data_IF_489688299178
#
_entry.id   IF_489688299178
#
_cell.length_a   1.000
_cell.length_b   1.000
_cell.length_c   1.000
_cell.angle_alpha   90.00
_cell.angle_beta   90.00
_cell.angle_gamma   90.00
#
_symmetry.space_group_name_H-M   'P 1'
#
loop_
_entity.id
_entity.type
_entity.pdbx_description
1 polymer ?
#
# COMPACT_ATOMS: atom_id res chain seq x y z
N UNK A 1 28.73 -15.18 17.40
CA UNK A 1 27.88 -15.20 16.49
C UNK A 1 26.37 -16.64 17.00
N UNK A 2 25.46 -16.74 17.23
CA UNK A 2 24.60 -17.62 17.13
C UNK A 2 24.52 -18.74 16.33
N UNK A 3 25.03 -20.13 16.28
CA UNK A 3 24.85 -21.07 15.65
C UNK A 3 23.91 -21.63 15.17
N UNK A 4 23.43 -21.89 13.63
CA UNK A 4 21.51 -22.44 13.49
C UNK A 4 22.17 -23.57 12.94
N UNK A 5 20.91 -24.44 12.92
CA UNK A 5 20.66 -25.87 12.59
C UNK A 5 20.77 -25.70 11.34
N UNK A 6 21.64 -26.35 10.29
CA UNK A 6 21.70 -25.65 9.12
C UNK A 6 21.00 -27.23 8.18
N UNK A 7 20.42 -28.42 8.86
CA UNK A 7 19.92 -29.33 8.25
C UNK A 7 18.51 -29.08 8.47
N UNK A 8 17.68 -27.86 9.25
CA UNK A 8 16.64 -27.36 9.71
C UNK A 8 15.91 -26.60 8.29
N UNK A 9 14.63 -26.53 7.78
CA UNK A 9 14.55 -25.88 7.11
C UNK A 9 14.28 -24.38 7.26
N UNK A 10 14.20 -23.38 6.56
CA UNK A 10 14.21 -21.63 6.91
C UNK A 10 13.19 -21.77 6.07
N UNK A 11 12.33 -21.71 7.12
CA UNK A 11 11.03 -20.56 6.89
C UNK A 11 10.13 -20.04 7.37
N UNK A 12 10.21 -18.43 6.97
CA UNK A 12 9.39 -17.67 7.05
C UNK A 12 7.40 -17.77 7.54
N UNK A 13 7.92 -17.14 8.45
CA UNK A 13 5.90 -17.50 9.12
C UNK A 13 4.82 -17.35 7.90
N UNK A 14 3.53 -18.33 8.07
CA UNK A 14 2.58 -17.89 7.33
C UNK A 14 1.56 -17.49 7.69
N UNK A 15 1.39 -16.01 7.41
CA UNK A 15 0.60 -14.69 7.90
C UNK A 15 -1.05 -15.60 7.64
N UNK A 16 -1.06 -16.01 6.69
CA UNK A 16 -2.65 -16.47 5.85
C UNK A 16 -2.68 -16.23 4.44
N UNK A 17 -3.17 -16.48 3.98
CA UNK A 17 -3.42 -17.76 2.44
C UNK A 17 -4.70 -16.67 1.49
N UNK A 18 -4.24 -16.77 0.30
CA UNK A 18 -4.45 -15.84 -0.70
C UNK A 18 -5.15 -16.80 -1.34
N UNK A 19 -6.43 -16.89 -1.88
CA UNK A 19 -7.63 -17.84 -2.71
C UNK A 19 -7.80 -17.23 -4.15
N UNK A 20 -8.43 -17.91 -5.47
CA UNK A 20 -8.76 -17.77 -6.36
C UNK A 20 -10.06 -17.55 -6.66
N UNK A 21 -11.08 -18.24 -5.16
CA UNK A 21 -12.41 -18.16 -5.53
C UNK A 21 -12.81 -18.80 -4.01
N UNK A 22 -14.04 -19.36 -3.94
CA UNK A 22 -14.91 -19.39 -2.47
C UNK A 22 -15.80 -20.74 -2.64
N UNK A 23 -16.21 -21.22 -2.28
CA UNK A 23 -17.40 -21.82 -2.39
C UNK A 23 -18.72 -21.66 -1.39
N UNK A 24 -19.73 -22.03 -2.16
CA UNK A 24 -20.60 -21.55 -1.66
C UNK A 24 -21.73 -22.81 -1.45
N UNK A 25 -23.13 -22.76 -0.33
CA UNK A 25 -23.64 -24.03 -0.47
C UNK A 25 -25.00 -24.15 -1.40
N UNK A 26 -24.83 -25.25 -1.85
CA UNK A 26 -25.29 -26.11 -3.22
C UNK A 26 -26.86 -25.36 -2.74
N UNK A 27 -28.05 -24.66 -3.29
CA UNK A 27 -28.81 -24.03 -3.50
C UNK A 27 -30.23 -25.63 -3.66
N UNK A 28 -29.82 -26.57 -4.37
CA UNK A 28 -30.56 -27.36 -4.96
C UNK A 28 -30.62 -28.51 -3.68
N UNK A 29 -29.34 -28.74 -2.69
CA UNK A 29 -28.86 -29.98 -2.06
C UNK A 29 -28.27 -28.88 -0.99
N UNK A 30 -28.56 -28.79 0.47
CA UNK A 30 -27.64 -27.92 1.03
C UNK A 30 -26.68 -29.03 1.69
N UNK A 31 -26.75 -30.53 2.06
CA UNK A 31 -25.99 -31.38 2.63
C UNK A 31 -25.65 -32.13 1.74
N UNK A 32 -25.18 -31.06 0.21
CA UNK A 32 -24.44 -32.00 -0.62
C UNK A 32 -23.23 -31.33 -0.78
N UNK A 33 -22.30 -31.50 -1.92
CA UNK A 33 -20.86 -30.60 -2.05
C UNK A 33 -21.17 -29.35 -2.13
N UNK A 34 -20.78 -28.75 -1.30
CA UNK A 34 -20.16 -26.54 -2.14
C UNK A 34 -20.05 -26.46 -3.68
N UNK A 35 -20.60 -25.54 -4.18
CA UNK A 35 -20.53 -25.33 -5.71
C UNK A 35 -18.84 -24.60 -5.29
N UNK A 36 -17.90 -24.86 -6.08
CA UNK A 36 -16.89 -23.78 -6.41
C UNK A 36 -17.38 -22.35 -6.75
N UNK A 37 -17.16 -21.12 -6.40
CA UNK A 37 -17.55 -20.29 -7.07
C UNK A 37 -15.92 -19.39 -7.67
N UNK A 38 -15.82 -19.31 -9.01
CA UNK A 38 -14.43 -18.37 -9.42
C UNK A 38 -14.79 -16.99 -8.99
N UNK A 39 -14.04 -16.45 -8.25
CA UNK A 39 -13.92 -14.97 -7.98
C UNK A 39 -13.06 -13.84 -8.62
N UNK A 40 -13.50 -12.70 -8.82
CA UNK A 40 -13.22 -11.56 -9.68
C UNK A 40 -11.81 -11.31 -8.77
N UNK A 41 -11.76 -11.32 -7.93
CA UNK A 41 -11.23 -10.85 -6.95
C UNK A 41 -10.14 -11.56 -5.52
N UNK A 42 -9.20 -10.94 -5.10
CA UNK A 42 -9.04 -12.55 -4.40
C UNK A 42 -9.42 -12.55 -3.00
N UNK A 43 -9.47 -13.57 -2.29
CA UNK A 43 -10.12 -13.91 -1.24
C UNK A 43 -8.54 -14.52 -0.17
N UNK A 44 -8.60 -13.17 0.95
CA UNK A 44 -7.60 -13.64 1.85
C UNK A 44 -8.43 -14.28 2.70
N UNK A 45 -7.61 -14.79 3.51
CA UNK A 45 -7.85 -15.63 5.12
C UNK A 45 -6.45 -16.22 6.03
N UNK A 46 -6.95 -15.76 7.20
CA UNK A 46 -5.70 -16.01 8.36
C UNK A 46 -6.86 -16.98 9.74
N UNK A 47 -5.98 -17.42 10.59
CA UNK A 47 -6.50 -17.73 11.95
C UNK A 47 -7.03 -16.41 13.26
N UNK A 48 -6.19 -15.36 12.38
CA UNK A 48 -6.24 -14.50 13.18
C UNK A 48 -7.06 -13.07 12.21
N UNK A 49 -8.02 -12.98 13.17
CA UNK A 49 -8.91 -12.00 12.61
C UNK A 49 -8.36 -10.67 12.16
N UNK A 50 -7.31 -9.99 13.10
CA UNK A 50 -6.96 -8.72 12.64
C UNK A 50 -6.04 -8.58 11.23
N UNK A 51 -5.50 -9.39 11.19
CA UNK A 51 -5.02 -10.03 9.43
C UNK A 51 -6.34 -9.60 8.47
N UNK A 52 -7.27 -10.44 8.93
CA UNK A 52 -7.91 -10.22 7.51
C UNK A 52 -9.21 -8.63 7.86
N UNK A 53 -9.49 -8.23 9.28
CA UNK A 53 -9.75 -6.57 9.11
C UNK A 53 -9.09 -6.03 8.51
N UNK A 54 -7.20 -6.08 8.60
CA UNK A 54 -6.80 -5.31 7.98
C UNK A 54 -6.61 -5.14 6.16
N UNK A 55 -6.89 -6.87 6.19
CA UNK A 55 -7.04 -6.83 4.65
C UNK A 55 -8.27 -5.82 4.35
N UNK A 56 -9.30 -6.25 4.75
CA UNK A 56 -10.39 -5.59 4.37
C UNK A 56 -10.62 -3.97 4.42
N UNK A 57 -9.49 -3.41 5.30
CA UNK A 57 -9.49 -2.08 5.00
C UNK A 57 -8.64 -1.62 3.59
N UNK A 58 -7.53 -2.35 3.65
CA UNK A 58 -6.77 -2.30 2.23
C UNK A 58 -7.16 -2.23 1.35
N UNK A 59 -8.40 -3.72 1.17
CA UNK A 59 -8.29 -3.64 -0.18
C UNK A 59 -9.69 -4.06 -0.42
N UNK A 60 -10.72 -3.14 0.69
CA UNK A 60 -12.44 -3.63 0.52
C UNK A 60 -12.52 -4.99 0.75
N UNK A 61 -14.01 -4.99 0.97
CA UNK A 61 -14.68 -6.09 1.15
C UNK A 61 -15.41 -6.14 2.44
N UNK A 62 -16.25 -7.45 2.78
CA UNK A 62 -16.54 -7.69 4.41
C UNK A 62 -15.65 -8.77 4.73
N UNK A 63 -15.53 -8.75 6.48
CA UNK A 63 -15.12 -9.46 7.07
C UNK A 63 -16.10 -10.74 7.61
N UNK A 64 -16.42 -12.08 7.19
CA UNK A 64 -16.10 -13.03 7.67
C UNK A 64 -16.13 -14.44 8.55
N UNK A 65 -16.30 -15.02 9.22
CA UNK A 65 -16.13 -15.96 10.26
C UNK A 65 -16.49 -17.12 9.37
N UNK A 66 -15.24 -17.95 8.70
CA UNK A 66 -15.81 -18.70 7.76
C UNK A 66 -14.64 -20.25 8.22
N UNK A 67 -15.60 -21.35 8.04
CA UNK A 67 -14.26 -22.49 7.83
C UNK A 67 -14.17 -23.31 6.72
N UNK A 68 -13.05 -23.59 6.41
CA UNK A 68 -12.15 -24.10 5.26
C UNK A 68 -12.93 -25.51 4.86
N UNK A 69 -13.65 -25.81 3.78
CA UNK A 69 -14.02 -27.35 3.58
C UNK A 69 -12.86 -28.31 3.33
N UNK A 70 -13.33 -29.45 4.30
CA UNK A 70 -12.41 -30.50 4.90
C UNK A 70 -11.27 -29.95 5.95
N UNK A 71 -11.76 -28.24 7.24
CA UNK A 71 -10.85 -28.51 7.88
C UNK A 71 -11.90 -28.54 9.34
N UNK A 72 -11.76 -28.63 10.51
CA UNK A 72 -12.52 -28.49 11.83
C UNK A 72 -12.39 -27.13 12.28
N UNK A 73 -11.57 -25.89 12.04
CA UNK A 73 -11.25 -25.12 12.61
C UNK A 73 -11.80 -23.86 11.76
N UNK A 74 -12.82 -23.09 12.49
CA UNK A 74 -13.15 -21.73 11.74
C UNK A 74 -12.19 -20.78 11.87
N UNK A 75 -11.88 -20.07 10.62
CA UNK A 75 -10.93 -18.96 10.52
C UNK A 75 -11.99 -18.05 10.01
N UNK A 76 -10.63 -16.49 10.24
CA UNK A 76 -11.44 -15.31 9.14
C UNK A 76 -10.89 -15.52 7.52
N UNK A 77 -12.19 -15.00 6.96
CA UNK A 77 -12.03 -14.26 5.58
C UNK A 77 -12.37 -13.25 5.17
N UNK A 78 -12.29 -12.47 3.97
CA UNK A 78 -12.50 -11.40 2.77
C UNK A 78 -12.16 -11.91 1.61
N UNK A 79 -13.66 -11.54 0.76
CA UNK A 79 -13.16 -11.57 -0.30
C UNK A 79 -12.72 -9.96 -0.66
N UNK A 80 -11.91 -9.49 -1.38
CA UNK A 80 -11.55 -8.25 -1.26
C UNK A 80 -12.46 -7.46 -2.52
N UNK A 81 -12.32 -6.11 -2.66
CA UNK A 81 -12.79 -5.66 -3.88
C UNK A 81 -11.65 -5.03 -4.67
N UNK A 82 -10.71 -5.04 -4.39
CA UNK A 82 -9.69 -4.52 -4.78
C UNK A 82 -9.01 -5.40 -6.26
N UNK A 83 -9.25 -5.14 -7.52
CA UNK A 83 -8.65 -5.72 -8.13
C UNK A 83 -7.32 -6.77 -8.81
N UNK A 84 -6.33 -5.74 -7.96
CA UNK A 84 -4.96 -5.93 -7.72
C UNK A 84 -4.61 -6.27 -6.53
N UNK A 85 -3.51 -6.76 -6.35
CA UNK A 85 -2.62 -6.38 -4.91
C UNK A 85 -1.04 -6.02 -5.28
N UNK A 86 -0.50 -5.09 -4.79
CA UNK A 86 0.41 -5.05 -4.22
C UNK A 86 1.31 -6.07 -3.55
N UNK A 87 2.53 -6.88 -3.91
CA UNK A 87 3.12 -7.55 -3.03
C UNK A 87 4.52 -7.71 -2.92
N UNK A 88 5.29 -8.11 -2.62
CA UNK A 88 7.17 -8.59 -2.68
C UNK A 88 6.96 -9.96 -2.64
N UNK A 89 8.09 -10.25 -3.31
CA UNK A 89 8.50 -12.07 -4.11
C UNK A 89 9.81 -11.66 -2.83
N UNK A 90 9.90 -12.60 -1.82
CA UNK A 90 11.02 -13.16 -1.30
C UNK A 90 12.10 -13.12 -1.81
N UNK A 91 13.57 -13.28 -1.36
CA UNK A 91 14.86 -13.64 -2.03
C UNK A 91 14.82 -15.35 -1.99
N UNK A 92 15.47 -16.03 -3.10
CA UNK A 92 15.19 -17.25 -3.58
C UNK A 92 14.32 -17.38 -4.13
N UNK A 93 13.58 -19.09 -4.44
CA UNK A 93 12.38 -19.76 -5.06
C UNK A 93 11.66 -19.30 -4.23
N UNK A 94 10.64 -18.56 -4.50
CA UNK A 94 8.89 -18.57 -3.69
C UNK A 94 8.12 -19.41 -4.39
N UNK A 95 8.70 -19.93 -5.64
CA UNK A 95 7.16 -20.72 -6.10
C UNK A 95 7.49 -22.33 -5.73
N UNK A 96 6.55 -22.97 -5.52
CA UNK A 96 6.51 -24.45 -4.84
C UNK A 96 5.78 -24.88 -6.03
N UNK A 97 6.14 -25.77 -6.85
CA UNK A 97 5.15 -26.72 -8.03
C UNK A 97 5.63 -28.25 -7.86
N UNK A 98 3.99 -28.99 -7.80
CA UNK A 98 4.15 -30.24 -8.03
C UNK A 98 2.93 -30.97 -8.47
N UNK A 99 2.93 -31.78 -9.43
CA UNK A 99 1.70 -32.82 -9.22
C UNK A 99 1.42 -34.16 -8.32
N UNK A 100 0.16 -33.56 -7.55
CA UNK A 100 -0.21 -34.21 -6.13
C UNK A 100 -1.34 -34.77 -6.48
N UNK A 101 -0.90 -35.95 -5.88
CA UNK A 101 -2.47 -37.14 -5.69
C UNK A 101 -2.57 -37.21 -4.13
N UNK A 102 -3.63 -36.63 -3.51
CA UNK A 102 -3.68 -36.51 -2.13
C UNK A 102 -5.39 -37.88 -2.03
N UNK A 103 -4.95 -38.89 -1.35
CA UNK A 103 -5.67 -40.10 -0.60
C UNK A 103 -5.72 -39.35 1.17
N UNK A 104 -6.85 -39.58 1.96
CA UNK A 104 -7.11 -39.61 2.98
C UNK A 104 -6.17 -39.88 4.12
N UNK A 105 -5.10 -40.76 3.50
CA UNK A 105 -4.14 -41.09 4.22
C UNK A 105 -2.92 -39.65 4.19
N UNK A 106 -3.19 -38.94 3.38
CA UNK A 106 -2.01 -37.74 2.66
C UNK A 106 -1.77 -37.44 2.01
N UNK A 107 -0.54 -37.00 1.36
CA UNK A 107 -0.27 -36.67 -0.07
C UNK A 107 0.75 -38.16 -0.92
N UNK A 108 -0.65 -39.06 -1.21
CA UNK A 108 0.14 -40.03 -1.72
C UNK A 108 1.09 -40.36 -2.99
N UNK A 109 1.13 -39.03 -3.55
CA UNK A 109 2.00 -38.57 -4.67
C UNK A 109 2.78 -37.38 -4.70
N UNK A 110 3.58 -37.20 -5.09
CA UNK A 110 4.06 -35.50 -5.29
C UNK A 110 5.38 -35.65 -6.44
N UNK A 111 4.90 -35.56 -7.54
CA UNK A 111 5.78 -35.29 -8.75
C UNK A 111 6.81 -33.93 -9.04
N UNK A 112 7.43 -33.88 -9.89
CA UNK A 112 7.91 -32.64 -10.55
C UNK A 112 7.61 -32.43 -12.00
N UNK A 113 7.28 -33.45 -12.49
CA UNK A 113 6.86 -34.33 -14.23
C UNK A 113 8.07 -35.19 -14.41
N UNK A 114 9.36 -35.25 -13.71
CA UNK A 114 10.01 -36.33 -13.84
C UNK A 114 10.54 -37.01 -12.92
N UNK A 115 10.07 -36.96 -11.69
CA UNK A 115 10.63 -37.56 -10.98
C UNK A 115 9.43 -37.62 -9.32
N UNK A 116 9.06 -38.71 -8.87
CA UNK A 116 8.54 -38.52 -8.07
C UNK A 116 9.40 -38.68 -6.41
N UNK A 117 9.06 -37.27 -6.01
CA UNK A 117 9.38 -37.45 -4.49
C UNK A 117 9.80 -38.26 -3.31
N UNK A 118 8.13 -38.69 -3.12
CA UNK A 118 8.30 -39.35 -2.04
C UNK A 118 8.93 -41.11 -2.20
N UNK A 119 8.47 -41.48 -2.90
CA UNK A 119 9.66 -42.77 -3.42
C UNK A 119 10.40 -43.04 -4.02
N UNK A 120 11.10 -41.50 -4.63
CA UNK A 120 12.16 -41.46 -5.68
C UNK A 120 12.19 -42.34 -6.80
N UNK A 121 11.15 -42.36 -7.45
CA UNK A 121 11.09 -42.70 -8.87
C UNK A 121 10.65 -41.96 -9.91
N UNK A 122 10.66 -42.87 -11.15
CA UNK A 122 9.86 -41.52 -12.35
C UNK A 122 8.64 -41.48 -12.04
N UNK A 123 8.29 -39.95 -12.64
CA UNK A 123 7.08 -39.47 -11.98
C UNK A 123 5.91 -40.20 -12.82
N UNK A 124 5.17 -40.57 -12.00
CA UNK A 124 4.15 -41.50 -12.29
C UNK A 124 2.52 -40.89 -12.60
N UNK A 125 2.45 -39.63 -12.60
CA UNK A 125 1.35 -39.20 -13.02
C UNK A 125 1.21 -38.89 -14.70
N UNK A 126 2.07 -38.22 -14.92
CA UNK A 126 2.40 -38.83 -16.73
C UNK A 126 2.40 -40.26 -17.42
N UNK A 127 3.32 -40.33 -16.80
CA UNK A 127 3.66 -42.43 -17.14
C UNK A 127 2.02 -43.62 -17.28
N UNK A 128 1.26 -43.41 -16.23
CA UNK A 128 0.08 -43.70 -15.87
C UNK A 128 -1.40 -43.28 -17.02
N UNK A 129 -1.13 -42.24 -17.11
CA UNK A 129 -2.48 -41.54 -17.47
C UNK A 129 -1.86 -40.61 -18.84
N UNK A 130 -0.76 -40.33 -19.43
CA UNK A 130 -0.45 -40.00 -20.50
C UNK A 130 -0.48 -38.56 -20.05
N UNK A 131 -0.39 -37.68 -21.67
CA UNK A 131 0.23 -36.17 -21.49
C UNK A 131 -1.22 -35.15 -21.11
N UNK A 132 -2.57 -35.90 -21.32
CA UNK A 132 -3.86 -34.94 -20.89
C UNK A 132 -3.88 -35.34 -19.77
N UNK A 133 -3.53 -36.54 -19.16
CA UNK A 133 -3.92 -36.51 -17.36
C UNK A 133 -4.52 -35.36 -16.82
N UNK A 134 -4.04 -34.06 -17.02
CA UNK A 134 -4.96 -33.10 -15.96
C UNK A 134 -5.87 -33.02 -16.35
N UNK A 135 -6.25 -33.36 -17.82
CA UNK A 135 -8.24 -33.02 -18.45
C UNK A 135 -9.00 -34.28 -17.39
N UNK A 136 -8.11 -34.98 -16.85
CA UNK A 136 -9.15 -36.64 -16.14
C UNK A 136 -9.55 -36.13 -15.11
N UNK A 137 -9.23 -34.93 -14.48
CA UNK A 137 -9.47 -34.29 -13.03
C UNK A 137 -10.51 -33.74 -12.78
N UNK A 138 -11.17 -33.20 -14.27
CA UNK A 138 -12.14 -32.60 -14.62
C UNK A 138 -13.34 -33.42 -14.37
N UNK A 139 -13.16 -34.37 -14.86
CA UNK A 139 -14.29 -35.73 -15.30
C UNK A 139 -14.67 -36.10 -13.93
N UNK A 140 -13.66 -36.82 -13.04
CA UNK A 140 -13.69 -37.58 -11.84
C UNK A 140 -12.54 -36.56 -10.86
N UNK A 141 -12.81 -35.84 -10.11
CA UNK A 141 -11.48 -35.17 -8.93
C UNK A 141 -11.21 -35.92 -8.18
N UNK A 142 -10.14 -35.94 -7.76
CA UNK A 142 -8.89 -37.16 -7.32
C UNK A 142 -8.96 -38.33 -7.89
N UNK A 143 -9.23 -38.05 -9.33
CA UNK A 143 -8.56 -40.04 -10.08
C UNK A 143 -7.12 -39.73 -10.48
N UNK A 144 -6.30 -38.76 -10.73
CA UNK A 144 -5.36 -38.54 -10.90
C UNK A 144 -4.97 -37.32 -10.25
N UNK A 145 -3.49 -37.44 -10.71
CA UNK A 145 -2.43 -36.41 -9.45
C UNK A 145 -3.29 -34.87 -10.31
N UNK A 146 -3.19 -33.56 -9.46
CA UNK A 146 -3.45 -32.10 -9.39
C UNK A 146 -2.24 -31.52 -9.53
N UNK A 147 -2.14 -30.90 -10.97
CA UNK A 147 -1.12 -29.45 -10.94
C UNK A 147 -1.39 -28.57 -9.60
N UNK A 148 -0.37 -28.77 -8.77
CA UNK A 148 -0.56 -27.68 -7.54
C UNK A 148 0.49 -26.58 -7.94
N UNK A 149 0.59 -25.27 -7.80
CA UNK A 149 1.56 -24.52 -7.47
C UNK A 149 1.34 -23.56 -6.40
N UNK A 150 2.09 -23.09 -5.73
CA UNK A 150 2.18 -22.53 -4.06
C UNK A 150 3.18 -21.62 -4.63
N UNK A 151 2.91 -20.40 -4.52
CA UNK A 151 3.86 -19.17 -3.92
C UNK A 151 4.05 -18.11 -2.60
N UNK A 152 4.99 -17.99 -2.54
CA UNK A 152 4.92 -17.22 -0.55
C UNK A 152 4.79 -15.65 -1.19
N UNK A 153 4.22 -14.80 -1.06
CA UNK A 153 3.95 -13.59 -0.89
C UNK A 153 4.32 -12.63 0.41
N UNK A 154 5.01 -11.57 0.16
CA UNK A 154 4.64 -10.29 1.19
C UNK A 154 4.02 -9.45 1.01
N UNK A 155 3.02 -9.31 2.08
CA UNK A 155 1.86 -8.05 1.70
C UNK A 155 2.28 -6.90 2.29
N UNK A 156 3.48 -5.46 2.01
CA UNK A 156 3.98 -4.65 2.93
C UNK A 156 2.81 -3.63 3.47
N UNK A 157 1.82 -3.74 3.03
CA UNK A 157 1.13 -2.80 4.04
C UNK A 157 0.30 -4.01 4.82
N UNK A 158 0.19 -4.91 5.18
CA UNK A 158 0.15 -5.86 6.38
C UNK A 158 1.08 -5.51 7.65
N UNK A 159 0.30 -6.02 9.08
CA UNK A 159 0.65 -6.26 9.87
C UNK A 159 2.07 -7.24 10.10
N UNK A 160 2.91 -6.86 10.66
CA UNK A 160 4.47 -8.72 10.80
C UNK A 160 4.95 -8.57 10.11
N UNK A 161 6.21 -9.27 9.72
CA UNK A 161 7.10 -9.89 9.25
C UNK A 161 6.66 -11.55 8.89
N UNK A 162 6.20 -11.98 7.66
CA UNK A 162 5.67 -13.20 7.38
C UNK A 162 5.42 -13.04 5.90
N UNK A 163 4.96 -14.21 5.27
CA UNK A 163 4.39 -14.70 3.63
C UNK A 163 3.09 -14.97 4.10
N UNK A 164 2.18 -14.08 2.90
CA UNK A 164 1.10 -14.20 2.10
C UNK A 164 0.92 -16.13 1.40
N UNK A 165 0.47 -17.43 1.67
CA UNK A 165 0.35 -18.39 0.48
C UNK A 165 -0.66 -17.77 -0.33
N UNK A 166 -0.46 -17.98 -1.74
CA UNK A 166 -1.49 -18.31 -2.95
C UNK A 166 -0.86 -19.69 -3.00
N UNK A 167 -1.80 -20.40 -3.41
CA UNK A 167 -2.16 -21.43 -3.80
C UNK A 167 -3.38 -21.87 -5.19
N UNK A 168 -3.12 -22.67 -6.36
CA UNK A 168 -3.90 -22.56 -7.16
C UNK A 168 -3.69 -24.01 -7.81
N UNK A 169 -4.83 -25.29 -8.21
CA UNK A 169 -4.89 -26.29 -8.70
C UNK A 169 -5.16 -25.92 -10.39
N UNK A 170 -4.63 -25.09 -10.51
CA UNK A 170 -5.23 -24.83 -12.37
C UNK A 170 -3.73 -25.39 -13.13
N UNK A 171 -4.07 -26.68 -13.92
CA UNK A 171 -2.71 -26.28 -14.85
C UNK A 171 -2.19 -24.98 -15.72
N UNK A 172 -3.50 -24.38 -16.20
CA UNK A 172 -2.77 -23.55 -17.23
C UNK A 172 -2.16 -22.36 -16.14
N UNK A 173 -2.63 -22.20 -14.88
CA UNK A 173 -2.39 -21.22 -13.86
C UNK A 173 -0.68 -21.28 -13.99
N UNK A 174 -0.19 -22.92 -13.54
CA UNK A 174 0.87 -23.05 -13.19
C UNK A 174 2.09 -22.61 -14.26
N UNK A 175 1.66 -22.76 -15.53
CA UNK A 175 2.76 -22.52 -16.36
C UNK A 175 2.79 -21.17 -16.41
N UNK A 176 1.93 -20.29 -16.20
CA UNK A 176 2.07 -18.39 -15.92
C UNK A 176 2.51 -17.99 -15.30
N UNK A 177 2.41 -18.91 -13.72
CA UNK A 177 3.04 -18.51 -12.84
C UNK A 177 4.71 -18.45 -12.95
N UNK A 178 4.94 -19.93 -13.30
CA UNK A 178 6.47 -20.36 -13.62
C UNK A 178 7.33 -19.42 -14.49
N UNK A 179 6.52 -18.75 -15.50
CA UNK A 179 7.03 -18.08 -16.21
C UNK A 179 7.34 -16.79 -15.63
N UNK A 180 6.23 -16.12 -14.80
CA UNK A 180 6.46 -14.78 -13.89
C UNK A 180 7.36 -14.67 -13.13
N UNK A 181 7.76 -16.00 -12.39
CA UNK A 181 8.27 -16.10 -11.04
C UNK A 181 9.88 -15.79 -12.15
N UNK A 182 9.93 -16.95 -13.09
CA UNK A 182 11.66 -16.89 -13.76
C UNK A 182 12.26 -15.82 -14.13
N UNK A 183 11.23 -15.51 -14.85
CA UNK A 183 11.34 -13.73 -15.48
C UNK A 183 11.83 -12.53 -14.01
N UNK A 184 10.84 -13.50 -13.32
CA UNK A 184 11.74 -12.27 -11.44
C UNK A 184 13.37 -12.61 -11.54
N UNK A 185 13.33 -14.15 -11.45
CA UNK A 185 14.61 -14.59 -10.44
C UNK A 185 15.50 -14.24 -11.93
N UNK A 186 15.29 -14.53 -12.66
CA UNK A 186 16.04 -14.21 -13.73
C UNK A 186 17.12 -12.15 -13.33
N UNK A 187 15.99 -11.59 -13.54
CA UNK A 187 16.30 -10.16 -13.38
C UNK A 187 16.82 -10.04 -12.01
N UNK A 188 16.76 -10.73 -10.91
CA UNK A 188 17.38 -10.37 -9.61
C UNK A 188 18.63 -11.36 -9.39
N UNK A 189 19.19 -12.37 -9.96
CA UNK A 189 19.57 -13.61 -9.30
C UNK A 189 19.15 -14.27 -8.61
N UNK A 190 17.98 -14.55 -8.03
CA UNK A 190 16.77 -14.70 -7.46
C UNK A 190 17.82 -14.10 -5.57
N UNK A 191 19.12 -13.15 -5.77
CA UNK A 191 19.20 -12.68 -4.30
C UNK A 191 18.70 -11.48 -3.94
N UNK A 192 17.37 -10.96 -4.49
CA UNK A 192 16.84 -9.34 -4.50
C UNK A 192 15.73 -10.08 -3.88
N UNK A 193 14.74 -9.10 -2.94
CA UNK A 193 13.27 -9.06 -3.10
C UNK A 193 12.79 -7.72 -4.41
N UNK A 194 11.92 -8.89 -4.56
CA UNK A 194 11.62 -8.24 -5.44
C UNK A 194 9.61 -7.64 -5.58
N UNK A 195 9.13 -6.14 -5.68
CA UNK A 195 7.98 -5.47 -5.48
C UNK A 195 7.23 -6.28 -7.34
N UNK A 196 5.96 -6.87 -6.52
CA UNK A 196 5.40 -7.55 -7.70
C UNK A 196 4.34 -6.99 -7.74
N UNK A 197 3.34 -7.09 -9.00
CA UNK A 197 1.46 -6.59 -8.94
C UNK A 197 1.04 -7.69 -9.49
N UNK A 198 -0.04 -8.28 -8.77
CA UNK A 198 -1.06 -9.69 -8.45
C UNK A 198 -1.95 -9.27 -8.87
N UNK A 199 -2.84 -9.85 -9.78
CA UNK A 199 -4.41 -9.75 -10.44
C UNK A 199 -5.03 -11.43 -10.91
N UNK A 200 -6.40 -11.20 -10.92
CA UNK A 200 -6.93 -12.35 -11.45
C UNK A 200 -7.43 -12.22 -12.83
N UNK A 201 -6.89 -12.69 -14.23
CA UNK A 201 -7.83 -13.04 -15.27
C UNK A 201 -8.27 -14.12 -15.34
N UNK A 202 -9.77 -14.11 -15.81
CA UNK A 202 -10.60 -15.18 -16.32
C UNK A 202 -10.12 -15.49 -17.54
N UNK A 203 -9.84 -16.36 -18.26
CA UNK A 203 -9.45 -17.02 -19.35
C UNK A 203 -10.27 -18.04 -19.91
N UNK A 204 -10.37 -18.62 -21.29
CA UNK A 204 -11.05 -19.47 -21.97
C UNK A 204 -10.41 -20.68 -22.62
N UNK A 205 -10.85 -21.58 -22.63
CA UNK A 205 -10.45 -22.54 -23.33
C UNK A 205 -11.24 -23.18 -24.06
N UNK A 206 -11.23 -23.72 -25.71
CA UNK A 206 -11.99 -24.32 -25.86
C UNK A 206 -11.82 -25.79 -25.85
N UNK A 207 -13.09 -26.54 -25.39
CA UNK A 207 -13.08 -27.90 -25.54
C UNK A 207 -14.09 -28.34 -26.43
N UNK A 208 -13.37 -29.72 -26.77
CA UNK A 208 -14.84 -30.23 -27.60
C UNK A 208 -16.26 -30.57 -26.74
N UNK A 209 -16.21 -30.59 -24.96
CA UNK A 209 -16.97 -30.99 -24.16
C UNK A 209 -17.85 -29.22 -24.05
N UNK A 210 -17.10 -28.26 -24.93
CA UNK A 210 -17.66 -26.94 -24.78
C UNK A 210 -16.57 -25.90 -24.45
N UNK A 211 -16.74 -24.48 -24.24
CA UNK A 211 -15.38 -23.31 -23.40
C UNK A 211 -15.53 -23.44 -21.83
N UNK A 212 -14.13 -24.10 -21.30
CA UNK A 212 -13.92 -23.95 -20.03
C UNK A 212 -13.46 -22.90 -19.95
N UNK A 213 -13.61 -21.83 -18.54
CA UNK A 213 -13.31 -20.89 -18.13
C UNK A 213 -12.21 -21.22 -17.03
N UNK A 214 -11.06 -20.65 -16.43
CA UNK A 214 -10.40 -20.81 -15.19
C UNK A 214 -9.43 -19.31 -15.11
N UNK A 215 -9.50 -19.53 -13.91
CA UNK A 215 -8.58 -18.23 -13.17
C UNK A 215 -7.19 -18.08 -13.31
N UNK A 216 -6.80 -17.39 -13.96
CA UNK A 216 -5.16 -17.46 -14.41
C UNK A 216 -4.40 -16.29 -13.15
N UNK A 217 -3.54 -16.53 -11.97
CA UNK A 217 -3.42 -15.66 -11.59
C UNK A 217 -1.65 -15.09 -12.06
N UNK A 218 -2.07 -13.56 -12.26
CA UNK A 218 -0.82 -12.76 -13.50
C UNK A 218 -0.23 -12.29 -12.22
N UNK A 219 1.11 -12.34 -12.29
CA UNK A 219 2.25 -11.72 -11.50
C UNK A 219 3.35 -11.10 -12.50
N UNK A 220 3.37 -9.82 -12.21
CA UNK A 220 4.24 -8.69 -13.05
C UNK A 220 5.37 -7.93 -12.12
N UNK A 221 6.41 -7.53 -12.33
CA UNK A 221 7.31 -6.99 -12.06
C UNK A 221 6.39 -5.88 -11.67
N UNK A 222 6.59 -5.30 -10.31
CA UNK A 222 6.18 -3.59 -10.01
C UNK A 222 7.16 -2.93 -9.92
N UNK A 223 7.87 -2.25 -11.52
CA UNK A 223 8.52 -1.52 -11.37
C UNK A 223 8.36 -0.58 -12.75
N UNK A 224 9.27 0.67 -12.04
CA UNK A 224 8.76 2.00 -13.51
C UNK A 224 9.31 1.86 -14.59
N UNK A 225 10.08 1.19 -14.98
CA UNK A 225 10.41 0.89 -16.47
C UNK A 225 11.44 -0.58 -16.59
N UNK A 226 11.48 -1.67 -16.97
CA UNK A 226 12.17 -2.34 -17.37
C UNK A 226 13.41 -2.41 -17.44
N UNK A 227 14.22 -1.43 -17.61
CA UNK A 227 15.79 -1.47 -17.11
C UNK A 227 16.02 -1.71 -15.96
N UNK A 228 15.08 -1.40 -15.02
CA UNK A 228 15.94 -1.31 -13.71
C UNK A 228 15.27 -2.84 -12.88
N UNK A 229 15.17 -3.57 -13.92
CA UNK A 229 14.72 -4.99 -13.45
C UNK A 229 15.80 -5.55 -13.96
N UNK A 230 16.13 -5.33 -15.58
CA UNK A 230 17.76 -5.85 -15.73
C UNK A 230 19.11 -4.99 -15.16
N UNK A 231 18.81 -4.01 -14.61
CA UNK A 231 19.93 -3.54 -13.66
C UNK A 231 20.52 -3.89 -12.85
N UNK A 232 20.26 -4.85 -11.91
CA UNK A 232 20.86 -5.80 -11.24
C UNK A 232 19.91 -5.84 -9.63
N UNK A 233 20.32 -6.39 -9.25
CA UNK A 233 19.47 -6.63 -7.80
C UNK A 233 18.75 -5.34 -6.92
N UNK A 234 17.94 -5.21 -6.49
CA UNK A 234 16.86 -4.38 -6.33
C UNK A 234 17.34 -3.81 -4.80
N UNK A 235 17.15 -2.45 -4.18
CA UNK A 235 17.64 -2.41 -3.02
C UNK A 235 16.13 -2.72 -1.96
N UNK A 236 15.98 -3.25 -0.77
CA UNK A 236 15.18 -3.29 -0.04
C UNK A 236 14.20 -2.01 -0.25
N UNK A 237 14.67 -0.77 0.26
CA UNK A 237 14.07 0.52 0.00
C UNK A 237 12.77 0.46 -1.43
N UNK A 238 14.13 0.37 -2.66
CA UNK A 238 13.33 -0.10 -3.59
C UNK A 238 12.18 -0.84 -3.81
N UNK A 239 12.29 -2.14 -3.42
CA UNK A 239 11.28 -3.26 -3.03
C UNK A 239 10.19 -2.66 -2.63
N UNK A 240 10.28 -1.94 -0.97
CA UNK A 240 8.85 -1.15 -0.84
C UNK A 240 8.34 -0.47 -1.09
N UNK A 241 9.68 0.64 -1.51
CA UNK A 241 8.73 1.75 -2.89
C UNK A 241 9.22 2.07 -4.00
N UNK A 242 8.62 1.36 -5.03
CA UNK A 242 9.02 1.64 -6.64
C UNK A 242 9.17 2.64 -7.33
N UNK A 243 8.62 3.58 -6.05
CA UNK A 243 8.48 5.46 -7.09
C UNK A 243 10.39 5.80 -6.84
N UNK A 244 11.07 5.30 -5.87
CA UNK A 244 12.40 5.65 -5.52
C UNK A 244 13.09 5.37 -6.91
N UNK A 245 12.36 4.65 -7.30
CA UNK A 245 13.26 3.94 -9.26
C UNK A 245 13.10 4.83 -10.10
N UNK A 246 11.79 5.86 -9.76
CA UNK A 246 11.83 7.00 -11.01
C UNK A 246 13.02 7.70 -10.80
N UNK A 247 13.87 7.88 -11.84
CA UNK A 247 14.50 8.92 -12.37
C UNK A 247 13.65 10.62 -12.71
N UNK A 248 13.91 11.18 -11.23
CA UNK A 248 13.49 12.41 -11.19
C UNK A 248 13.87 13.45 -11.92
N UNK A 249 13.80 13.97 -12.91
CA UNK A 249 14.64 15.07 -13.53
C UNK A 249 15.20 15.54 -12.69
N UNK A 250 16.80 15.99 -12.56
CA UNK A 250 17.28 16.87 -11.51
C UNK A 250 16.46 18.47 -11.66
N UNK A 251 15.90 18.79 -10.62
CA UNK A 251 15.63 20.14 -10.37
C UNK A 251 16.63 20.71 -10.51
N UNK A 252 16.44 21.86 -11.79
CA UNK A 252 17.52 22.76 -12.06
C UNK A 252 17.65 23.78 -10.57
N UNK A 253 18.91 23.60 -9.74
CA UNK A 253 19.21 24.12 -8.51
C UNK A 253 18.74 25.43 -8.43
N UNK A 254 17.73 25.91 -7.95
CA UNK A 254 16.95 26.98 -7.58
C UNK A 254 18.09 27.97 -7.74
N UNK A 255 18.29 28.96 -9.15
CA UNK A 255 19.17 30.15 -8.73
C UNK A 255 18.85 31.02 -7.57
N UNK A 256 19.35 31.30 -6.70
CA UNK A 256 19.23 31.92 -5.45
C UNK A 256 17.97 32.98 -5.76
N UNK A 257 16.84 32.67 -5.27
CA UNK A 257 15.81 34.01 -5.63
C UNK A 257 16.40 35.38 -5.50
N UNK A 258 16.31 36.40 -5.96
CA UNK A 258 16.57 37.61 -6.88
C UNK A 258 15.34 38.09 -5.12
N UNK A 259 16.10 39.24 -4.11
CA UNK A 259 16.00 39.10 -3.38
C UNK A 259 14.89 40.36 -3.30
N UNK A 260 13.63 40.48 -3.06
CA UNK A 260 12.40 41.32 -3.44
C UNK A 260 12.77 42.72 -2.90
N UNK A 261 13.33 43.54 -3.73
CA UNK A 261 13.94 45.08 -2.97
C UNK A 261 12.76 45.98 -3.19
N UNK A 262 11.62 45.89 -3.67
CA UNK A 262 10.20 46.28 -3.43
C UNK A 262 9.85 46.67 -2.29
N UNK A 263 9.64 44.82 -1.72
CA UNK A 263 9.18 44.52 -0.79
C UNK A 263 10.09 44.96 0.45
N UNK A 264 11.73 44.84 0.48
CA UNK A 264 12.22 45.60 1.37
C UNK A 264 11.68 47.34 1.81
N UNK A 265 12.03 48.06 0.42
CA UNK A 265 11.68 49.21 0.55
C UNK A 265 10.34 49.89 1.17
N UNK A 266 9.14 49.43 1.15
CA UNK A 266 7.80 49.44 1.28
C UNK A 266 7.92 49.19 2.76
N UNK A 267 8.70 48.48 3.66
CA UNK A 267 9.30 48.25 5.13
C UNK A 267 10.03 49.28 6.02
N UNK A 268 10.30 50.26 5.19
CA UNK A 268 11.41 51.37 5.50
C UNK A 268 10.61 52.09 6.04
N UNK A 269 11.32 53.16 6.92
CA UNK A 269 10.35 54.22 7.73
C UNK A 269 11.41 56.02 7.44
N UNK A 270 12.04 55.79 6.59
CA UNK A 270 12.92 56.35 6.09
C UNK A 270 13.60 56.76 4.79
N UNK A 271 13.32 57.89 4.12
CA UNK A 271 13.82 58.03 2.81
C UNK A 271 15.79 57.32 2.66
N UNK A 272 16.17 57.61 3.81
CA UNK A 272 17.18 56.96 4.05
C UNK A 272 17.79 55.66 3.83
N UNK A 273 16.73 54.79 4.61
CA UNK A 273 17.16 53.37 4.58
C UNK A 273 16.51 52.67 3.09
N UNK A 274 15.66 53.29 1.86
CA UNK A 274 14.35 53.08 0.86
C UNK A 274 16.45 53.21 0.03
N UNK A 275 16.96 54.49 0.26
CA UNK A 275 18.18 54.72 -0.72
C UNK A 275 19.37 53.26 -0.31
N UNK A 276 18.96 53.17 1.12
CA UNK A 276 19.82 51.98 1.19
C UNK A 276 19.57 50.35 0.33
N UNK A 277 18.42 50.24 0.14
CA UNK A 277 17.66 48.90 -0.68
C UNK A 277 18.05 49.07 -1.55
N UNK A 278 18.03 50.31 -2.38
CA UNK A 278 18.68 50.64 -3.64
C UNK A 278 20.26 50.78 -3.83
N UNK A 279 20.70 50.84 -2.75
CA UNK A 279 22.53 50.75 -2.94
C UNK A 279 22.97 49.01 -2.41
N UNK A 280 22.10 48.09 -2.03
CA UNK A 280 22.24 47.19 -2.22
C UNK A 280 21.82 45.86 -3.50
N UNK A 281 20.44 46.48 -3.89
CA UNK A 281 20.76 45.88 -5.45
C UNK A 281 21.04 46.22 -6.62
N UNK A 282 22.33 47.32 -6.59
CA UNK A 282 22.86 47.74 -7.30
C UNK A 282 23.89 47.24 -6.95
N UNK A 283 24.64 46.83 -6.06
CA UNK A 283 25.56 45.87 -5.53
C UNK A 283 25.82 44.28 -5.92
N UNK A 284 24.71 43.92 -5.86
CA UNK A 284 24.15 42.66 -6.16
C UNK A 284 24.11 42.32 -8.20
N UNK A 285 24.16 43.81 -8.21
CA UNK A 285 23.83 43.56 -9.77
C UNK A 285 22.59 43.51 -10.58
N UNK A 286 21.43 43.48 -9.65
CA UNK A 286 19.91 43.58 -9.45
C UNK A 286 19.68 45.01 -9.93
N UNK A 287 20.06 46.09 -9.61
CA UNK A 287 20.15 47.92 -10.31
C UNK A 287 19.17 47.88 -11.67
N UNK A 288 18.16 48.00 -11.93
CA UNK A 288 17.75 48.49 -13.08
C UNK A 288 17.17 50.17 -13.05
N UNK A 289 16.93 50.78 -13.88
CA UNK A 289 16.03 52.38 -14.22
C UNK A 289 14.96 51.91 -13.72
N UNK A 290 14.28 51.25 -13.95
CA UNK A 290 12.47 50.47 -13.59
C UNK A 290 12.57 50.56 -12.24
N UNK A 291 13.55 49.59 -11.31
CA UNK A 291 13.62 49.66 -9.60
C UNK A 291 13.93 50.89 -9.15
N UNK A 292 14.93 51.51 -10.04
CA UNK A 292 15.25 52.93 -9.24
C UNK A 292 14.24 54.32 -9.45
N UNK A 293 13.20 53.84 -10.18
CA UNK A 293 11.87 54.77 -10.46
C UNK A 293 11.03 54.38 -9.34
N UNK A 294 10.79 53.22 -9.23
CA UNK A 294 9.91 52.80 -8.28
C UNK A 294 10.18 53.21 -6.03
N UNK A 295 11.78 52.76 -6.37
CA UNK A 295 12.26 53.13 -5.14
C UNK A 295 12.14 54.75 -4.98
N UNK A 296 12.28 55.87 -5.65
CA UNK A 296 12.14 57.00 -5.22
C UNK A 296 10.61 57.30 -5.45
N UNK A 297 9.80 57.32 -6.30
CA UNK A 297 8.22 57.29 -5.57
C UNK A 297 8.28 56.79 -4.69
N UNK A 298 8.87 55.56 -3.82
CA UNK A 298 8.35 54.84 -2.49
C UNK A 298 9.11 55.56 -1.50
N UNK A 299 10.77 56.51 -1.51
CA UNK A 299 11.30 57.44 -1.11
C UNK A 299 10.04 58.63 -0.67
N UNK A 300 9.99 58.88 -2.05
CA UNK A 300 9.33 60.45 -1.97
C UNK A 300 7.47 60.29 -0.97
N UNK A 301 6.66 59.26 -0.68
CA UNK A 301 5.81 58.49 -0.46
C UNK A 301 6.32 58.56 1.37
N UNK A 302 7.48 58.06 1.48
CA UNK A 302 7.88 58.08 3.00
C UNK A 302 8.03 59.16 3.64
N UNK A 303 8.72 60.18 2.21
CA UNK A 303 8.84 61.50 3.25
C UNK A 303 7.81 62.70 3.40
N UNK A 304 6.55 62.05 2.20
CA UNK A 304 5.30 62.90 2.56
C UNK A 304 4.54 62.44 3.63
N UNK A 305 4.76 61.34 4.18
CA UNK A 305 4.32 60.68 5.56
C UNK A 305 3.17 59.88 5.22
N UNK A 306 3.15 59.24 3.67
CA UNK A 306 2.00 58.32 3.22
C UNK A 306 2.77 56.88 3.47
N UNK A 307 2.16 56.33 3.75
CA UNK A 307 2.73 54.54 4.12
C UNK A 307 2.39 53.96 3.00
N UNK A 308 3.99 53.88 2.19
CA UNK A 308 4.10 53.34 0.99
C UNK A 308 3.12 51.27 0.93
N UNK A 309 2.74 50.60 1.91
CA UNK A 309 1.93 49.43 1.61
C UNK A 309 0.62 49.86 1.59
N UNK A 310 -0.23 51.17 2.25
CA UNK A 310 -1.30 51.31 2.17
C UNK A 310 -1.71 52.00 1.63
N UNK A 311 -1.06 53.41 1.37
CA UNK A 311 -1.49 54.57 0.11
C UNK A 311 -2.12 55.24 1.49
N UNK A 312 -1.96 54.89 2.43
CA UNK A 312 -3.02 55.79 3.20
C UNK A 312 -1.89 57.07 4.33
N UNK A 313 -2.53 58.30 4.17
CA UNK A 313 -1.60 59.37 4.68
C UNK A 313 -2.94 60.03 6.21
N UNK A 314 -1.36 59.14 6.93
CA UNK A 314 -1.74 59.45 8.42
C UNK A 314 -2.12 60.68 8.46
N UNK A 315 -3.58 61.24 8.75
CA UNK A 315 -3.87 62.66 9.17
C UNK A 315 -4.35 62.43 10.75
N UNK A 316 -3.11 61.84 11.49
CA UNK A 316 -3.85 61.89 13.15
C UNK A 316 -3.21 63.51 13.55
N UNK A 317 -4.08 64.44 13.12
CA UNK A 317 -4.14 65.40 14.06
C UNK A 317 -5.99 65.78 14.56
N UNK A 318 -6.73 64.49 15.03
CA UNK A 318 -7.50 64.70 15.47
C UNK A 318 -7.67 64.01 17.09
N UNK A 319 -7.41 64.59 17.91
CA UNK A 319 -7.83 64.00 19.50
C UNK A 319 -8.76 64.53 19.87
N UNK A 320 -9.25 62.66 19.60
CA UNK A 320 -10.74 62.48 20.63
C UNK A 320 -10.83 61.35 20.60
N UNK A 321 -9.92 59.98 21.19
CA UNK A 321 -10.47 58.76 22.20
C UNK A 321 -10.16 59.21 23.55
N UNK A 322 -10.99 59.11 24.25
CA UNK A 322 -11.12 58.78 25.39
C UNK A 322 -10.37 57.80 25.84
N UNK A 323 -9.10 58.38 26.36
CA UNK A 323 -8.13 57.61 27.19
C UNK A 323 -8.79 57.09 28.63
N UNK A 324 -8.58 55.72 29.76
CA UNK A 324 -8.67 55.26 30.57
C UNK A 324 -8.44 56.45 31.79
N UNK A 325 -10.11 56.92 32.56
CA UNK A 325 -10.10 57.79 33.73
C UNK A 325 -8.87 57.34 35.06
N UNK A 326 -8.71 58.19 35.61
CA UNK A 326 -7.60 57.89 36.79
C UNK A 326 -7.39 56.48 37.77
N UNK A 327 -8.63 55.70 37.39
CA UNK A 327 -8.69 54.34 38.03
C UNK A 327 -8.68 53.28 36.84
N UNK A 328 -8.51 53.29 35.65
CA UNK A 328 -8.09 51.82 34.76
C UNK A 328 -9.45 51.35 34.17
N UNK A 329 -10.93 51.95 34.46
CA UNK A 329 -11.71 51.51 34.18
C UNK A 329 -12.16 51.49 32.61
N UNK A 330 -12.55 50.72 31.31
CA UNK A 330 -13.16 51.40 30.23
C UNK A 330 -14.82 50.80 30.41
N UNK A 331 -15.88 51.53 30.04
CA UNK A 331 -17.15 51.65 29.77
C UNK A 331 -17.43 50.63 29.22
N UNK A 332 -18.23 49.17 29.98
CA UNK A 332 -18.65 48.31 29.50
C UNK A 332 -19.80 48.40 28.97
N UNK A 333 -19.99 48.14 27.63
CA UNK A 333 -21.41 48.17 26.75
C UNK A 333 -22.63 46.73 27.30
N UNK A 334 -23.95 47.19 27.71
CA UNK A 334 -24.82 46.33 28.03
C UNK A 334 -25.16 45.70 26.94
N UNK A 335 -25.11 44.62 26.85
CA UNK A 335 -26.06 43.25 26.32
C UNK A 335 -27.52 43.55 26.75
N UNK A 336 -28.18 43.60 26.18
CA UNK A 336 -30.10 43.35 26.27
C UNK A 336 -30.32 41.52 25.76
N UNK A 337 -31.06 40.50 26.44
CA UNK A 337 -31.87 39.26 26.57
C UNK A 337 -32.37 39.18 25.26
N UNK A 338 -32.50 38.59 24.22
CA UNK A 338 -33.13 38.11 23.61
C UNK A 338 -32.75 36.53 22.74
N UNK A 339 -34.20 35.25 22.80
CA UNK A 339 -34.07 34.12 22.55
C UNK A 339 -33.14 33.09 22.64
N UNK A 340 -33.45 31.89 23.33
CA UNK A 340 -33.23 30.56 23.08
C UNK A 340 -34.43 29.98 22.68
N UNK A 341 -34.22 28.58 22.17
CA UNK A 341 -33.33 27.22 22.52
C UNK A 341 -33.16 26.57 20.68
N UNK A 342 -33.10 25.09 21.61
CA UNK A 342 -32.78 23.71 22.23
C UNK A 342 -31.68 23.02 21.72
N UNK A 343 -31.51 22.68 23.18
CA UNK A 343 -30.31 21.54 23.79
C UNK A 343 -30.77 20.52 23.21
N UNK A 344 -29.71 19.63 22.42
CA UNK A 344 -29.33 18.14 22.81
C UNK A 344 -28.03 17.79 22.68
N UNK A 345 -26.98 17.56 23.62
CA UNK A 345 -26.01 16.65 23.88
C UNK A 345 -25.75 16.44 25.36
N UNK A 346 -25.43 15.48 25.66
CA UNK A 346 -25.32 15.04 27.24
C UNK A 346 -23.27 14.97 27.31
N UNK A 347 -23.41 15.21 28.63
CA UNK A 347 -21.73 15.64 29.09
C UNK A 347 -20.86 14.45 28.45
N UNK A 348 -19.47 15.12 29.15
CA UNK A 348 -18.55 14.86 28.94
C UNK A 348 -17.75 13.89 30.01
N UNK A 349 -16.59 12.93 29.12
CA UNK A 349 -15.62 12.00 29.87
C UNK A 349 -15.29 12.04 31.09
N UNK A 350 -15.48 11.19 31.47
CA UNK A 350 -14.91 11.36 33.13
C UNK A 350 -13.40 10.73 32.79
N UNK A 351 -12.55 11.05 33.62
CA UNK A 351 -11.09 10.10 33.07
C UNK A 351 -10.91 9.03 34.48
N UNK A 352 -10.50 8.12 34.01
CA UNK A 352 -10.34 6.58 35.25
C UNK A 352 -8.95 7.16 35.46
N UNK A 353 -9.11 6.39 37.33
CA UNK A 353 -8.49 6.73 38.25
C UNK A 353 -7.05 5.81 38.22
N UNK A 354 -6.00 6.05 38.93
CA UNK A 354 -4.62 5.58 39.35
C UNK A 354 -4.61 4.64 39.91
N UNK A 355 -4.03 3.54 39.70
CA UNK A 355 -4.11 2.06 40.81
C UNK A 355 -2.91 2.19 42.01
N UNK A 356 -3.73 2.11 42.90
CA UNK A 356 -2.51 1.90 44.39
C UNK A 356 -1.76 0.64 44.44
N UNK A 357 -0.65 0.23 44.88
CA UNK A 357 0.34 -0.94 45.23
C UNK A 357 -0.18 -1.41 46.32
N UNK A 358 -0.51 -2.69 46.24
CA UNK A 358 -0.55 -3.59 47.45
C UNK A 358 0.25 -4.00 48.17
N UNK A 359 0.01 -4.06 49.37
CA UNK A 359 0.88 -4.49 50.67
C UNK A 359 -0.02 -5.87 51.27
N UNK A 360 0.82 -6.59 51.67
CA UNK A 360 0.94 -7.81 51.94
C UNK A 360 -0.33 -8.13 52.93
N UNK A 361 -0.89 -9.37 52.90
CA UNK A 361 -0.86 -10.50 54.17
C UNK A 361 -1.14 -12.16 53.52
#
# INVERSE_FOLDING_TARGET
MGSRILTAKKQAAELGRIRTGYSRPNPKNPKGRPIPVRSATFLLSSHSQQYVERAAELYGGEVEQWTPQGQSVAQWRVITEARELRAILPAGDPLSQSFELWSGGGCSRRCDGVTEHISRRPCLCRAEYGEDWHLQNEVEQGSVCKTTSRIGVMLPDMPDLGVWRLETHSHYAADVMAGGVDTVLQATEGKSMMPVRMWIEQRNVMRPSGPKHFPVVMLVPSIPALRHALSGPLSTAAALNPAVLVDRPALEAGTAERPDYLADARGCKTAAEVIAVWHRARAAGHGSDELLADLKQIAEDVEAGVDPRTGVVDDDQDDDEPGPDADGAYPAEVVDDGDEPPTAYPDAAAWPDVAQPGNAR
#
